data_IF_492130890502
#
_entry.id   IF_492130890502
#
_cell.length_a   1.000
_cell.length_b   1.000
_cell.length_c   1.000
_cell.angle_alpha   90.00
_cell.angle_beta   90.00
_cell.angle_gamma   90.00
#
_symmetry.space_group_name_H-M   'P 1'
#
loop_
_entity.id
_entity.type
_entity.pdbx_description
1 polymer ?
#
# COMPACT_ATOMS: atom_id res chain seq x y z
N UNK A 1 16.74 -16.85 -6.48
CA UNK A 1 16.84 -17.01 -8.09
C UNK A 1 16.26 -16.96 -8.79
N UNK A 2 15.04 -18.28 -8.29
CA UNK A 2 13.87 -18.17 -9.63
C UNK A 2 13.16 -16.67 -9.94
N UNK A 3 12.74 -15.97 -8.67
CA UNK A 3 11.76 -14.97 -8.13
C UNK A 3 12.97 -13.97 -9.03
N UNK A 4 14.02 -13.68 -8.89
CA UNK A 4 14.45 -12.57 -10.03
C UNK A 4 14.45 -12.72 -11.16
N UNK A 5 14.61 -13.69 -11.69
CA UNK A 5 14.38 -13.99 -13.02
C UNK A 5 12.69 -13.73 -13.32
N UNK A 6 11.81 -13.36 -13.06
CA UNK A 6 10.27 -13.32 -12.87
C UNK A 6 10.32 -11.69 -12.49
N UNK A 7 10.97 -11.04 -11.64
CA UNK A 7 11.05 -9.91 -11.67
C UNK A 7 11.18 -8.69 -12.85
N UNK A 8 12.42 -9.54 -13.55
CA UNK A 8 13.24 -8.94 -14.72
C UNK A 8 11.85 -9.36 -16.16
N UNK A 9 11.01 -9.91 -16.24
CA UNK A 9 10.67 -10.13 -17.03
C UNK A 9 9.46 -8.81 -17.76
N UNK A 10 10.09 -8.81 -19.36
CA UNK A 10 9.67 -7.86 -19.84
C UNK A 10 7.83 -7.69 -19.82
N UNK A 11 7.32 -8.47 -18.73
CA UNK A 11 5.80 -8.22 -18.76
C UNK A 11 6.02 -7.13 -17.07
N UNK A 12 6.60 -7.80 -16.48
CA UNK A 12 6.88 -6.69 -14.92
C UNK A 12 7.39 -5.62 -15.60
N UNK A 13 8.36 -5.38 -16.38
CA UNK A 13 8.57 -4.10 -16.61
C UNK A 13 7.90 -3.61 -17.49
N UNK A 14 7.00 -3.92 -17.91
CA UNK A 14 5.97 -3.08 -19.06
C UNK A 14 4.80 -2.79 -18.10
N UNK A 15 4.66 -3.87 -16.91
CA UNK A 15 3.48 -3.10 -16.13
C UNK A 15 3.46 -2.38 -15.18
N UNK A 16 4.96 -1.86 -14.95
CA UNK A 16 5.78 -1.18 -13.89
C UNK A 16 6.03 0.16 -14.68
N UNK A 17 6.31 -0.10 -16.35
CA UNK A 17 6.10 1.22 -17.28
C UNK A 17 4.82 2.09 -16.92
N UNK A 18 3.83 1.26 -17.51
CA UNK A 18 2.69 1.86 -17.24
C UNK A 18 1.95 2.33 -16.95
N UNK A 19 1.98 1.36 -15.63
CA UNK A 19 1.45 2.26 -14.08
C UNK A 19 1.97 3.10 -13.29
N UNK A 20 3.73 3.50 -13.10
CA UNK A 20 4.23 4.72 -13.23
C UNK A 20 3.67 5.64 -14.25
N UNK A 21 3.57 5.55 -15.08
CA UNK A 21 3.06 6.23 -16.33
C UNK A 21 1.80 7.11 -15.77
N UNK A 22 1.06 6.32 -15.52
CA UNK A 22 -0.53 6.60 -14.91
C UNK A 22 -0.57 7.45 -13.95
N UNK A 23 0.34 6.72 -12.54
CA UNK A 23 0.68 7.36 -11.35
C UNK A 23 0.91 8.60 -11.33
N UNK A 24 2.08 9.01 -12.32
CA UNK A 24 2.64 10.09 -12.58
C UNK A 24 1.96 11.13 -13.17
N UNK A 25 1.00 10.27 -13.88
CA UNK A 25 0.11 11.49 -14.34
C UNK A 25 -0.94 12.06 -13.63
N UNK A 26 -1.60 10.82 -12.58
CA UNK A 26 -2.34 11.50 -11.15
C UNK A 26 -1.78 12.69 -10.68
N UNK A 27 -0.07 12.67 -10.44
CA UNK A 27 0.31 12.91 -9.67
C UNK A 27 0.46 14.63 -10.07
N UNK A 28 0.59 14.77 -11.55
CA UNK A 28 1.09 16.16 -12.29
C UNK A 28 0.01 16.48 -12.96
N UNK A 29 -1.50 16.04 -12.67
CA UNK A 29 -2.66 16.93 -12.45
C UNK A 29 -2.97 18.13 -11.21
N UNK A 30 -2.07 17.54 -9.93
CA UNK A 30 -1.90 17.92 -9.26
C UNK A 30 -1.02 19.13 -8.65
N UNK A 31 -0.29 19.51 -9.67
CA UNK A 31 0.67 20.58 -9.63
C UNK A 31 0.35 21.99 -10.39
N UNK A 32 1.09 23.36 -9.73
CA UNK A 32 0.34 24.15 -10.76
C UNK A 32 1.00 24.44 -11.80
N UNK A 33 0.27 24.62 -12.89
CA UNK A 33 0.53 24.52 -14.55
C UNK A 33 0.05 25.70 -14.78
N UNK A 34 0.61 26.03 -15.84
CA UNK A 34 0.05 27.40 -16.91
C UNK A 34 -0.72 26.17 -18.40
N UNK A 35 -2.49 26.83 -18.35
CA UNK A 35 -2.85 26.42 -18.96
C UNK A 35 -3.11 27.68 -20.12
N UNK A 36 -2.48 27.43 -21.74
CA UNK A 36 -1.97 28.60 -22.60
C UNK A 36 -3.44 28.29 -23.33
N UNK A 37 -3.21 29.37 -24.63
CA UNK A 37 -4.13 29.52 -25.49
C UNK A 37 -5.37 30.38 -25.29
N UNK A 38 -5.62 31.16 -24.64
CA UNK A 38 -6.57 32.09 -24.23
C UNK A 38 -6.22 33.53 -24.73
N UNK A 39 -7.65 34.17 -24.72
CA UNK A 39 -8.03 35.68 -25.30
C UNK A 39 -7.02 36.77 -24.01
N UNK A 40 -7.44 35.99 -22.95
CA UNK A 40 -7.04 37.04 -21.66
C UNK A 40 -6.43 35.66 -20.54
N UNK A 41 -5.63 36.01 -19.31
CA UNK A 41 -5.26 35.83 -18.83
C UNK A 41 -4.35 36.38 -17.50
N UNK A 42 -3.36 35.45 -17.01
CA UNK A 42 -2.79 36.22 -15.72
C UNK A 42 -1.26 36.56 -16.25
N UNK A 43 -0.93 35.73 -18.05
CA UNK A 43 0.06 36.08 -18.25
C UNK A 43 0.22 36.00 -19.54
N UNK A 44 1.63 36.50 -20.80
CA UNK A 44 1.99 36.33 -21.99
C UNK A 44 2.72 35.30 -22.20
N UNK A 45 1.89 34.43 -23.09
CA UNK A 45 3.45 33.53 -23.83
C UNK A 45 3.84 34.09 -24.81
N UNK A 46 5.13 34.37 -24.74
CA UNK A 46 6.12 35.23 -25.70
C UNK A 46 6.42 34.47 -26.88
N UNK A 47 6.07 33.03 -26.76
CA UNK A 47 6.51 31.90 -28.11
C UNK A 47 5.39 32.37 -28.94
N UNK A 48 4.16 32.90 -28.39
CA UNK A 48 2.98 32.89 -29.42
C UNK A 48 2.25 34.07 -29.55
N UNK A 49 2.41 35.46 -29.43
CA UNK A 49 2.88 36.65 -29.64
C UNK A 49 2.17 36.89 -31.02
N UNK A 50 2.39 36.07 -31.88
CA UNK A 50 2.27 35.75 -33.48
C UNK A 50 0.52 35.34 -33.91
N UNK A 51 0.10 35.01 -32.94
CA UNK A 51 -1.01 34.34 -33.33
C UNK A 51 -2.27 35.16 -33.57
N UNK A 52 -2.67 35.20 -34.90
CA UNK A 52 -3.88 35.94 -35.21
C UNK A 52 -5.10 36.20 -34.19
N UNK A 53 -5.48 35.11 -33.61
CA UNK A 53 -6.45 35.11 -33.06
C UNK A 53 -6.25 35.15 -31.68
N UNK A 54 -5.07 36.25 -31.36
CA UNK A 54 -4.55 36.67 -29.46
C UNK A 54 -4.54 35.79 -28.80
N UNK A 55 -4.54 34.44 -28.88
CA UNK A 55 -4.71 33.40 -28.06
C UNK A 55 -3.05 33.14 -27.26
N UNK A 56 -2.50 34.17 -26.71
CA UNK A 56 -1.16 34.15 -26.43
C UNK A 56 -1.18 34.71 -24.71
N UNK A 57 -1.94 34.39 -23.97
CA UNK A 57 -2.33 34.32 -22.97
C UNK A 57 -2.37 32.90 -22.23
N UNK A 58 -1.78 32.98 -21.20
CA UNK A 58 -2.29 31.59 -20.32
C UNK A 58 -2.83 31.67 -18.43
N UNK A 59 -3.05 30.68 -18.37
CA UNK A 59 -3.81 31.10 -16.58
C UNK A 59 -3.09 30.35 -16.01
N UNK A 60 -2.40 30.46 -14.94
CA UNK A 60 -2.01 29.60 -13.39
C UNK A 60 -3.33 28.68 -13.38
N UNK A 61 -3.09 27.52 -13.39
CA UNK A 61 -4.10 26.57 -12.94
C UNK A 61 -3.02 26.18 -11.67
N UNK A 62 -3.98 26.83 -10.51
CA UNK A 62 -3.50 25.88 -9.10
C UNK A 62 -3.58 24.68 -9.09
N UNK A 63 -2.94 23.83 -8.87
CA UNK A 63 -2.12 22.16 -8.62
C UNK A 63 -2.66 22.15 -7.18
N UNK A 64 -3.78 21.01 -7.29
CA UNK A 64 -4.03 20.67 -5.58
C UNK A 64 -2.47 19.71 -5.32
N UNK A 65 -2.34 20.71 -4.03
CA UNK A 65 -1.37 19.73 -2.86
C UNK A 65 -0.88 18.26 -3.03
N UNK A 66 -0.17 17.74 -3.22
CA UNK A 66 0.46 16.61 -2.75
C UNK A 66 0.21 16.39 -1.51
N UNK A 67 -0.83 15.78 -0.41
CA UNK A 67 -1.17 15.44 0.48
C UNK A 67 0.17 14.80 1.20
N UNK A 68 1.09 15.65 2.40
CA UNK A 68 1.89 15.15 2.98
C UNK A 68 1.86 13.64 3.55
N UNK A 69 1.96 12.33 2.57
CA UNK A 69 1.53 11.39 3.03
C UNK A 69 2.34 10.07 3.62
N UNK A 70 2.16 9.09 4.55
CA UNK A 70 3.24 8.18 4.87
C UNK A 70 2.14 6.83 4.72
N UNK A 71 2.65 6.17 4.44
CA UNK A 71 1.89 4.81 4.19
C UNK A 71 2.86 3.38 4.15
N UNK A 72 2.68 2.53 5.72
CA UNK A 72 3.09 1.51 5.91
C UNK A 72 2.31 0.42 5.03
N UNK A 73 2.82 -0.45 4.48
CA UNK A 73 2.62 -2.17 4.34
C UNK A 73 2.60 -3.12 5.36
N UNK A 74 1.90 -3.34 5.81
CA UNK A 74 1.48 -4.52 6.70
C UNK A 74 1.08 -5.60 6.41
N UNK A 75 3.01 -6.64 5.90
CA UNK A 75 2.15 -7.94 5.50
C UNK A 75 1.93 -9.23 6.16
N UNK A 76 0.82 -9.95 6.03
CA UNK A 76 0.88 -11.02 6.65
C UNK A 76 1.28 -12.09 6.41
N UNK A 77 2.90 -12.75 6.85
CA UNK A 77 3.57 -13.75 6.55
C UNK A 77 3.39 -14.95 7.27
N UNK A 78 1.98 -15.63 8.12
CA UNK A 78 1.60 -16.29 8.42
C UNK A 78 1.16 -17.97 7.29
N UNK A 79 1.34 -19.05 7.73
CA UNK A 79 1.13 -20.24 6.96
C UNK A 79 0.38 -20.02 5.93
N UNK A 80 -0.77 -19.46 6.38
CA UNK A 80 -2.24 -19.52 5.35
C UNK A 80 -1.77 -18.78 4.26
N UNK A 81 -0.78 -17.93 3.96
CA UNK A 81 -0.33 -17.16 2.94
C UNK A 81 0.24 -17.62 1.74
N UNK A 82 1.13 -18.59 2.33
CA UNK A 82 1.96 -19.66 1.46
C UNK A 82 1.57 -19.61 0.01
N UNK A 83 2.21 -20.16 -0.97
CA UNK A 83 2.08 -20.38 -2.38
C UNK A 83 2.10 -18.77 -3.17
N UNK A 84 0.71 -19.13 -4.10
CA UNK A 84 0.46 -17.99 -4.73
C UNK A 84 0.71 -16.93 -4.06
N UNK A 85 -0.51 -16.67 -2.52
CA UNK A 85 -0.56 -15.72 -2.23
C UNK A 85 1.13 -15.12 -1.78
N UNK A 86 1.62 -15.46 -1.08
CA UNK A 86 2.93 -15.18 -1.13
C UNK A 86 3.67 -14.86 -2.43
N UNK A 87 3.58 -15.38 -3.45
CA UNK A 87 4.61 -15.06 -4.45
C UNK A 87 3.58 -13.45 -5.15
N UNK A 88 2.34 -13.60 -5.18
CA UNK A 88 2.02 -12.56 -5.58
C UNK A 88 2.13 -11.21 -4.43
N UNK A 89 2.16 -11.13 -3.72
CA UNK A 89 2.25 -10.56 -2.22
C UNK A 89 3.56 -9.75 -2.49
N UNK A 90 4.63 -10.36 -2.81
CA UNK A 90 6.12 -10.48 -3.56
C UNK A 90 5.65 -9.49 -3.89
N UNK A 91 5.75 -10.19 -5.60
CA UNK A 91 5.71 -9.04 -7.13
C UNK A 91 4.96 -8.03 -7.07
N UNK A 92 3.82 -7.65 -6.08
CA UNK A 92 2.77 -6.62 -5.86
C UNK A 92 3.77 -5.62 -4.78
N UNK A 93 4.52 -6.24 -4.04
CA UNK A 93 5.12 -5.05 -3.10
C UNK A 93 6.55 -4.45 -3.57
N UNK A 94 7.50 -5.58 -4.74
CA UNK A 94 8.38 -4.81 -5.66
C UNK A 94 8.15 -3.86 -6.37
N UNK A 95 6.52 -3.97 -6.94
CA UNK A 95 6.25 -2.64 -8.04
C UNK A 95 5.79 -2.06 -7.31
N UNK A 96 5.11 -1.82 -6.08
CA UNK A 96 4.18 -0.88 -5.33
C UNK A 96 5.59 0.32 -4.83
N UNK A 97 6.56 -0.67 -4.23
CA UNK A 97 8.10 0.00 -3.78
C UNK A 97 8.67 0.75 -4.92
N UNK A 98 8.52 0.17 -6.16
CA UNK A 98 9.70 1.16 -7.19
C UNK A 98 8.44 2.33 -7.95
N UNK A 99 7.04 2.36 -7.81
CA UNK A 99 6.59 3.25 -8.06
C UNK A 99 6.36 4.26 -7.49
N UNK A 100 6.53 4.06 -5.51
CA UNK A 100 6.27 5.23 -5.20
C UNK A 100 7.47 5.98 -4.54
N UNK A 101 9.10 4.82 -4.72
CA UNK A 101 9.68 5.39 -4.57
C UNK A 101 10.33 6.70 -5.42
N UNK A 102 10.08 6.01 -6.84
CA UNK A 102 9.79 6.97 -8.04
C UNK A 102 9.00 8.83 -7.83
N UNK A 103 7.96 8.27 -7.14
CA UNK A 103 7.50 9.36 -7.04
C UNK A 103 7.35 10.12 -5.50
N UNK A 104 8.62 9.85 -5.29
CA UNK A 104 8.86 10.89 -3.66
C UNK A 104 7.48 10.37 -2.74
N UNK A 105 7.22 9.23 -3.04
CA UNK A 105 5.82 8.66 -1.86
C UNK A 105 6.30 8.12 -0.24
N UNK A 106 6.40 8.63 0.97
CA UNK A 106 7.03 8.15 1.64
C UNK A 106 6.58 6.83 2.09
N UNK A 107 6.97 5.96 2.58
CA UNK A 107 6.56 4.41 2.54
C UNK A 107 7.53 3.46 3.11
N UNK A 108 6.65 2.46 3.88
CA UNK A 108 7.55 0.74 4.46
C UNK A 108 6.95 0.30 4.18
N UNK A 109 7.73 -1.12 4.25
CA UNK A 109 6.76 -2.33 3.77
C UNK A 109 7.57 -3.50 4.78
N UNK A 110 6.39 -3.97 5.62
CA UNK A 110 6.92 -5.34 6.67
C UNK A 110 6.24 -6.16 6.78
N UNK A 111 6.35 -7.11 6.80
CA UNK A 111 6.06 -8.70 6.77
C UNK A 111 5.88 -8.61 8.69
N UNK A 112 4.67 -9.42 9.06
CA UNK A 112 4.50 -9.65 10.52
C UNK A 112 4.03 -11.08 10.69
N UNK A 113 3.95 -11.59 11.67
CA UNK A 113 4.40 -12.91 11.72
C UNK A 113 3.87 -13.24 13.44
N UNK A 114 3.10 -14.19 13.99
CA UNK A 114 3.35 -14.51 15.84
C UNK A 114 3.68 -16.11 15.29
N UNK A 115 4.66 -16.37 16.71
CA UNK A 115 5.32 -17.56 16.88
C UNK A 115 4.52 -18.58 17.63
N UNK A 116 4.30 -19.90 16.84
CA UNK A 116 3.31 -20.76 17.31
C UNK A 116 3.93 -21.77 18.85
N UNK A 117 3.16 -21.47 19.81
CA UNK A 117 3.84 -21.99 20.80
C UNK A 117 4.74 -21.38 21.69
N UNK A 118 4.96 -19.60 21.06
CA UNK A 118 5.10 -18.46 21.79
C UNK A 118 4.88 -17.70 21.86
N UNK A 119 4.56 -16.48 23.11
CA UNK A 119 3.79 -15.32 23.45
C UNK A 119 4.89 -14.33 22.65
N UNK A 120 4.75 -14.03 21.22
CA UNK A 120 6.19 -13.79 20.34
C UNK A 120 5.62 -13.53 19.02
N UNK A 121 5.42 -11.99 18.71
CA UNK A 121 5.05 -11.39 17.52
C UNK A 121 6.33 -10.84 16.43
N UNK A 122 7.16 -11.14 15.83
CA UNK A 122 7.84 -11.22 14.79
C UNK A 122 7.45 -9.62 14.29
N UNK A 123 8.42 -9.02 13.35
CA UNK A 123 8.04 -7.79 12.96
C UNK A 123 9.17 -7.61 11.87
N UNK A 124 9.27 -7.84 10.72
CA UNK A 124 10.47 -8.36 9.87
C UNK A 124 10.30 -7.17 8.95
N UNK A 125 11.17 -5.69 8.83
CA UNK A 125 11.49 -4.39 7.89
C UNK A 125 12.00 -5.29 6.56
N UNK A 126 11.35 -4.61 5.57
CA UNK A 126 11.68 -5.53 3.86
C UNK A 126 12.28 -4.05 3.49
N UNK A 127 11.09 -3.18 3.73
CA UNK A 127 11.62 -1.62 2.99
C UNK A 127 11.32 -0.81 4.31
N UNK A 128 12.39 0.02 4.62
CA UNK A 128 11.77 1.53 5.59
C UNK A 128 11.60 2.59 5.11
N UNK A 129 11.40 3.71 6.10
CA UNK A 129 10.69 5.00 5.34
C UNK A 129 12.04 5.42 4.72
N UNK A 130 13.52 5.22 5.49
CA UNK A 130 14.67 5.55 5.22
C UNK A 130 15.52 4.47 4.09
N UNK A 131 14.99 4.36 3.05
CA UNK A 131 15.47 2.86 1.95
C UNK A 131 16.16 3.54 1.15
N UNK A 132 17.03 2.49 0.63
CA UNK A 132 17.68 2.40 -0.20
C UNK A 132 17.26 1.98 -1.59
N UNK A 133 17.94 2.06 -2.46
CA UNK A 133 17.45 1.32 -3.68
C UNK A 133 17.80 -0.28 -4.29
N UNK A 134 18.57 -0.66 -3.07
CA UNK A 134 18.66 -2.06 -2.69
C UNK A 134 17.38 -2.52 -2.01
N UNK A 135 17.21 -1.77 -1.32
CA UNK A 135 15.85 -2.72 0.03
C UNK A 135 14.95 -3.24 -0.67
N UNK A 136 14.93 -2.92 -2.38
CA UNK A 136 13.69 -4.22 -2.73
C UNK A 136 13.87 -5.70 -3.27
N UNK A 137 15.69 -5.40 -3.00
CA UNK A 137 15.99 -7.00 -2.61
C UNK A 137 15.46 -7.62 -1.48
N UNK A 138 14.89 -7.25 -0.65
CA UNK A 138 14.88 -7.69 0.88
C UNK A 138 13.25 -8.20 0.88
N UNK A 139 12.61 -7.78 -0.04
CA UNK A 139 10.54 -8.46 -0.32
C UNK A 139 11.43 -9.10 -0.26
N UNK A 140 12.09 -10.09 -1.43
CA UNK A 140 12.16 -11.39 -1.80
C UNK A 140 12.15 -12.25 -0.28
N UNK A 141 12.42 -11.65 0.41
CA UNK A 141 12.82 -12.34 2.04
C UNK A 141 11.36 -12.57 2.39
N UNK A 142 10.30 -12.00 1.68
CA UNK A 142 8.76 -12.42 2.59
C UNK A 142 8.73 -13.57 2.59
N UNK A 143 8.42 -14.32 3.70
CA UNK A 143 7.76 -15.91 4.05
C UNK A 143 6.73 -15.84 4.24
N UNK A 144 6.25 -16.87 4.77
CA UNK A 144 4.87 -17.42 4.90
C UNK A 144 5.01 -18.50 6.07
N UNK A 145 4.84 -18.60 7.17
CA UNK A 145 4.96 -19.48 8.04
C UNK A 145 4.59 -18.98 9.28
N UNK A 146 3.98 -19.80 9.85
CA UNK A 146 3.80 -19.81 11.93
C UNK A 146 1.92 -19.21 11.17
N UNK A 147 1.63 -18.49 12.75
CA UNK A 147 0.17 -17.85 12.74
C UNK A 147 0.27 -16.33 12.66
N UNK A 148 -0.94 -15.96 13.01
CA UNK A 148 -0.81 -14.26 13.31
C UNK A 148 -1.78 -13.47 14.01
N UNK A 149 -1.22 -12.43 15.33
CA UNK A 149 -1.82 -11.69 15.61
C UNK A 149 -1.71 -9.93 15.52
N UNK A 150 -2.80 -10.01 14.06
CA UNK A 150 -2.38 -8.81 13.34
C UNK A 150 -2.99 -7.23 14.57
N UNK A 151 -3.47 -7.46 15.71
CA UNK A 151 -3.96 -6.44 15.96
C UNK A 151 -2.82 -6.11 16.76
N UNK A 152 -1.97 -6.82 17.44
CA UNK A 152 -0.66 -6.63 18.36
C UNK A 152 0.27 -6.13 16.95
N UNK A 153 0.23 -6.48 16.20
CA UNK A 153 0.72 -6.43 14.51
C UNK A 153 0.58 -4.78 14.51
N UNK A 154 -0.64 -4.21 14.23
CA UNK A 154 -1.37 -2.77 13.91
C UNK A 154 -0.57 -2.39 15.14
N UNK A 155 -1.06 -2.25 16.43
CA UNK A 155 -0.01 -1.59 17.61
C UNK A 155 1.30 -1.01 17.24
N UNK A 156 2.29 -2.44 17.19
CA UNK A 156 3.25 -1.96 16.64
C UNK A 156 3.84 -1.28 15.16
N UNK A 157 3.12 -1.44 14.85
CA UNK A 157 2.94 -0.27 12.99
C UNK A 157 2.51 0.73 12.95
N UNK A 158 1.71 1.16 13.96
CA UNK A 158 0.87 2.75 14.42
C UNK A 158 2.34 3.28 15.01
N UNK A 159 2.90 2.99 16.41
CA UNK A 159 3.84 3.12 16.74
C UNK A 159 5.41 3.55 15.68
N UNK A 160 5.54 2.47 15.14
CA UNK A 160 6.21 2.30 14.11
C UNK A 160 6.62 3.84 13.34
N UNK A 161 5.07 3.94 12.37
CA UNK A 161 5.19 4.78 11.35
C UNK A 161 4.54 6.27 12.32
N UNK A 162 4.60 6.41 13.38
CA UNK A 162 4.46 7.77 14.30
C UNK A 162 6.26 8.04 14.36
N UNK A 163 7.27 6.93 15.04
CA UNK A 163 8.42 7.11 15.15
C UNK A 163 9.25 7.52 14.03
N UNK A 164 9.06 7.22 13.04
CA UNK A 164 9.79 7.21 11.75
C UNK A 164 9.19 8.09 10.39
N UNK A 165 8.04 8.40 10.65
CA UNK A 165 7.38 9.46 9.64
C UNK A 165 7.28 10.30 10.24
N UNK A 166 7.34 12.14 9.64
CA UNK A 166 6.72 12.57 10.18
C UNK A 166 5.37 13.87 8.98
N UNK A 167 5.00 13.08 8.36
CA UNK A 167 4.20 12.57 7.36
C UNK A 167 2.86 13.57 7.77
N UNK A 168 1.89 14.29 7.45
CA UNK A 168 0.66 14.92 8.13
C UNK A 168 -0.33 14.02 7.86
N UNK A 169 -0.34 12.88 6.65
CA UNK A 169 -0.89 12.07 6.87
C UNK A 169 -0.92 10.52 6.96
N UNK A 170 -1.26 9.82 7.75
CA UNK A 170 -0.50 8.46 8.17
C UNK A 170 -1.78 7.43 7.62
N UNK A 171 -1.06 6.54 6.94
CA UNK A 171 -1.93 5.53 6.43
C UNK A 171 -1.27 4.10 6.55
N UNK A 172 -1.74 3.05 6.92
CA UNK A 172 -1.62 1.47 7.08
C UNK A 172 -2.52 0.93 6.26
N UNK A 173 -1.92 -0.25 5.35
CA UNK A 173 -2.24 -1.18 4.70
C UNK A 173 -2.46 -2.63 4.95
N UNK A 174 -3.71 -3.22 5.61
CA UNK A 174 -2.90 -4.54 5.79
C UNK A 174 -3.41 -5.66 4.70
N UNK A 175 -2.36 -6.41 4.49
CA UNK A 175 -2.79 -7.16 3.24
C UNK A 175 -2.52 -8.64 4.44
N UNK A 176 -4.02 -9.44 3.82
CA UNK A 176 -3.83 -10.34 4.84
C UNK A 176 -5.21 -11.65 3.98
N UNK A 177 -4.67 -12.65 4.36
CA UNK A 177 -6.06 -13.87 3.90
C UNK A 177 -7.18 -13.95 4.97
N UNK A 178 -7.38 -13.15 5.81
CA UNK A 178 -8.26 -12.56 6.48
C UNK A 178 -8.46 -13.73 7.81
N UNK A 179 -7.61 -14.84 8.05
CA UNK A 179 -7.79 -15.97 9.72
C UNK A 179 -6.92 -15.56 10.16
N UNK A 180 -6.95 -14.59 11.11
CA UNK A 180 -6.08 -14.21 12.37
C UNK A 180 -6.06 -15.62 13.30
N UNK A 181 -4.58 -16.22 13.58
CA UNK A 181 -5.24 -17.64 14.27
C UNK A 181 -3.47 -17.78 15.03
N UNK A 182 -3.46 -17.84 16.27
CA UNK A 182 -2.29 -17.68 16.94
C UNK A 182 -2.66 -18.79 18.37
N UNK A 183 -1.80 -19.96 18.64
CA UNK A 183 -1.26 -20.15 20.02
C UNK A 183 -0.55 -20.17 20.66
N UNK A 184 -0.30 -19.42 21.81
CA UNK A 184 0.79 -19.57 22.38
C UNK A 184 1.50 -20.65 23.51
N UNK A 185 0.07 -20.91 23.93
CA UNK A 185 0.26 -22.16 25.27
C UNK A 185 -0.91 -22.87 24.84
N UNK A 186 -0.89 -24.18 25.74
CA UNK A 186 -2.54 -24.75 25.69
C UNK A 186 -3.71 -24.05 26.21
N UNK A 187 -3.64 -22.73 26.43
CA UNK A 187 -4.86 -21.94 27.45
C UNK A 187 -5.08 -20.93 26.35
N UNK A 188 -4.24 -20.44 25.47
CA UNK A 188 -4.43 -19.32 24.71
C UNK A 188 -4.84 -19.72 23.12
N UNK A 189 -6.21 -19.30 23.02
CA UNK A 189 -6.69 -20.02 21.84
C UNK A 189 -7.06 -18.41 21.06
N UNK A 190 -5.70 -17.79 20.02
CA UNK A 190 -6.11 -16.53 19.84
C UNK A 190 -6.54 -17.13 17.81
N UNK A 191 -7.84 -17.19 17.98
CA UNK A 191 -8.74 -17.43 16.90
C UNK A 191 -10.53 -16.91 17.18
N UNK A 192 -10.81 -16.95 15.47
CA UNK A 192 -11.98 -16.30 15.19
C UNK A 192 -13.09 -16.99 15.91
N UNK A 193 -14.24 -15.92 17.19
CA UNK A 193 -14.51 -14.30 17.19
C UNK A 193 -13.30 -13.68 17.53
N UNK A 194 -12.98 -14.65 19.02
CA UNK A 194 -11.39 -13.36 19.62
C UNK A 194 -10.39 -12.66 19.25
N UNK A 195 -9.98 -13.05 18.00
CA UNK A 195 -8.80 -12.69 17.23
C UNK A 195 -9.40 -11.24 16.21
N UNK A 196 -10.75 -11.66 15.55
CA UNK A 196 -11.69 -10.36 15.03
C UNK A 196 -11.68 -9.41 16.10
N UNK A 197 -12.42 -10.13 17.14
CA UNK A 197 -12.67 -8.90 17.64
C UNK A 197 -11.77 -8.01 18.41
N UNK A 198 -10.80 -8.31 18.94
CA UNK A 198 -9.02 -7.98 19.37
C UNK A 198 -8.62 -6.94 17.87
N UNK A 199 -8.46 -7.39 17.21
CA UNK A 199 -8.11 -6.64 15.95
C UNK A 199 -8.81 -5.15 15.76
N UNK A 200 -9.89 -5.66 15.57
CA UNK A 200 -11.09 -4.62 14.81
C UNK A 200 -11.21 -3.69 16.54
N UNK A 201 -11.07 -3.85 17.70
CA UNK A 201 -10.80 -2.87 19.12
C UNK A 201 -9.83 -1.78 18.98
N UNK A 202 -8.98 -2.82 18.00
CA UNK A 202 -7.43 -2.20 18.06
C UNK A 202 -7.30 -1.29 17.08
N UNK A 203 -8.07 -1.68 15.53
CA UNK A 203 -8.10 -1.11 14.75
C UNK A 203 -8.69 0.32 14.76
N UNK A 204 -9.96 0.23 15.69
CA UNK A 204 -10.81 1.44 16.10
C UNK A 204 -10.09 2.51 16.69
N UNK A 205 -9.64 2.30 17.56
CA UNK A 205 -8.56 3.26 18.48
C UNK A 205 -7.07 3.83 17.70
N UNK A 206 -6.86 2.96 16.47
CA UNK A 206 -5.86 3.70 15.63
C UNK A 206 -6.12 4.75 14.96
N UNK A 207 -7.42 4.37 14.15
CA UNK A 207 -8.33 5.29 13.44
C UNK A 207 -8.53 6.27 14.44
N UNK A 208 -9.40 6.34 15.51
CA UNK A 208 -9.47 7.48 16.22
C UNK A 208 -8.38 8.35 16.46
N UNK A 209 -7.21 8.17 16.26
CA UNK A 209 -5.99 8.82 16.77
C UNK A 209 -4.78 9.51 15.15
N UNK A 210 -6.33 9.32 14.09
CA UNK A 210 -5.78 10.10 13.16
C UNK A 210 -5.59 8.86 11.64
N UNK A 211 -4.89 7.84 12.31
CA UNK A 211 -4.18 6.52 11.29
C UNK A 211 -5.16 6.08 10.62
N UNK A 212 -5.33 6.31 9.24
CA UNK A 212 -6.16 5.21 8.31
C UNK A 212 -5.60 3.88 8.26
N UNK A 213 -6.73 3.35 8.77
CA UNK A 213 -6.31 1.79 8.05
C UNK A 213 -7.46 1.46 6.90
N UNK A 214 -6.58 0.57 6.12
CA UNK A 214 -7.11 -0.49 5.21
C UNK A 214 -7.34 -1.61 4.98
N UNK A 215 -7.50 -3.06 4.93
CA UNK A 215 -7.70 -3.94 4.90
C UNK A 215 -7.68 -4.62 3.46
N UNK A 216 -6.62 -5.49 2.96
CA UNK A 216 -6.91 -5.97 1.32
C UNK A 216 -6.85 -7.21 1.53
N UNK A 217 -8.29 -8.02 1.14
CA UNK A 217 -8.42 -8.96 1.31
C UNK A 217 -7.66 -9.94 0.03
N UNK A 218 -7.02 -11.08 0.07
CA UNK A 218 -6.49 -12.05 -0.70
C UNK A 218 -7.59 -13.08 -0.57
N UNK A 219 -7.85 -13.50 -1.54
CA UNK A 219 -8.61 -15.17 -1.92
C UNK A 219 -8.01 -15.95 -2.73
N UNK A 220 -7.59 -17.01 -2.75
CA UNK A 220 -7.26 -17.82 -3.74
C UNK A 220 -8.14 -18.46 -4.86
N UNK A 221 -9.37 -18.24 -5.10
CA UNK A 221 -9.93 -18.95 -5.65
C UNK A 221 -10.98 -17.58 -6.05
N UNK A 222 -10.81 -17.21 -7.37
CA UNK A 222 -12.22 -16.56 -7.82
C UNK A 222 -13.75 -16.68 -7.51
N UNK A 223 -14.17 -15.88 -7.01
CA UNK A 223 -15.41 -15.66 -6.10
C UNK A 223 -15.40 -16.49 -4.53
N UNK A 224 -14.49 -16.61 -4.20
CA UNK A 224 -14.42 -16.97 -3.21
C UNK A 224 -14.66 -15.19 -2.10
N UNK A 225 -15.33 -15.12 -1.28
CA UNK A 225 -15.50 -13.92 -0.37
C UNK A 225 -14.91 -14.17 0.95
N UNK A 226 -14.69 -15.55 1.31
CA UNK A 226 -14.63 -15.81 3.01
C UNK A 226 -13.66 -14.76 3.68
N UNK A 227 -12.37 -14.43 3.08
CA UNK A 227 -11.22 -13.27 3.57
C UNK A 227 -12.03 -12.10 3.94
N UNK A 228 -12.43 -11.77 2.73
CA UNK A 228 -13.01 -10.28 2.56
C UNK A 228 -14.76 -9.99 3.78
N UNK A 229 -15.19 -10.93 3.55
CA UNK A 229 -16.30 -10.72 4.97
C UNK A 229 -15.56 -10.65 6.30
N UNK A 230 -14.54 -11.61 6.35
CA UNK A 230 -13.71 -11.71 7.60
C UNK A 230 -13.12 -10.44 8.01
N UNK A 231 -12.33 -10.00 7.18
CA UNK A 231 -11.98 -8.64 6.91
C UNK A 231 -12.83 -7.28 7.38
N UNK A 232 -13.90 -7.38 6.57
CA UNK A 232 -15.13 -6.24 6.62
C UNK A 232 -15.61 -6.25 8.66
N UNK A 233 -15.39 -7.50 8.95
CA UNK A 233 -15.91 -7.12 10.83
C UNK A 233 -14.85 -6.71 11.39
N UNK A 234 -13.65 -6.67 10.59
CA UNK A 234 -12.44 -6.11 11.43
C UNK A 234 -12.05 -4.79 11.08
N UNK A 235 -12.21 -4.24 9.45
CA UNK A 235 -11.44 -2.93 9.11
C UNK A 235 -12.48 -2.14 8.52
N UNK A 236 -13.20 -1.00 8.49
CA UNK A 236 -14.40 -0.37 8.18
C UNK A 236 -13.92 -0.13 6.75
N UNK A 237 -12.61 0.07 6.09
CA UNK A 237 -12.25 0.17 4.42
C UNK A 237 -11.43 -1.11 4.51
N UNK A 238 -12.38 -2.09 3.34
CA UNK A 238 -11.44 -3.43 2.93
C UNK A 238 -11.80 -3.50 1.13
N UNK A 239 -10.93 -3.61 0.64
CA UNK A 239 -10.53 -4.16 -1.02
C UNK A 239 -10.56 -5.09 -0.97
N UNK A 240 -11.51 -6.12 -1.97
CA UNK A 240 -11.42 -7.17 -2.22
C UNK A 240 -10.61 -7.39 -3.51
N UNK A 241 -9.94 -8.60 -3.37
CA UNK A 241 -8.62 -8.50 -4.60
C UNK A 241 -9.30 -9.87 -5.23
N UNK A 242 -10.21 -9.65 -6.32
CA UNK A 242 -11.08 -11.06 -6.93
C UNK A 242 -9.91 -11.50 -7.91
N UNK A 243 -9.31 -11.33 -8.48
CA UNK A 243 -8.11 -12.05 -8.78
C UNK A 243 -6.73 -11.28 -8.65
N UNK A 244 -5.71 -12.49 -8.20
CA UNK A 244 -4.44 -11.71 -7.57
C UNK A 244 -3.45 -11.38 -8.41
N UNK A 245 -3.85 -11.37 -9.46
CA UNK A 245 -3.57 -11.05 -10.77
C UNK A 245 -3.47 -9.57 -11.02
N UNK A 246 -4.50 -8.77 -10.61
CA UNK A 246 -5.12 -7.91 -10.35
C UNK A 246 -4.53 -6.72 -8.95
N UNK A 247 -3.55 -7.64 -8.07
CA UNK A 247 -3.61 -7.35 -7.30
C UNK A 247 -2.75 -5.82 -6.98
N UNK A 248 -1.45 -6.37 -7.78
CA UNK A 248 -0.84 -4.85 -7.60
C UNK A 248 -1.91 -3.69 -8.50
N UNK A 249 -2.27 -4.01 -9.58
CA UNK A 249 -2.97 -2.42 -9.96
C UNK A 249 -3.86 -2.18 -8.82
N UNK A 250 -4.87 -2.93 -8.52
CA UNK A 250 -5.98 -2.65 -7.13
C UNK A 250 -5.19 -1.70 -5.91
N UNK A 251 -4.05 -2.12 -5.79
CA UNK A 251 -3.65 -1.78 -4.53
C UNK A 251 -2.47 -0.22 -5.18
N UNK A 252 -2.22 -0.03 -6.57
CA UNK A 252 -2.33 1.16 -6.80
C UNK A 252 -3.27 2.38 -7.19
N UNK A 253 -4.62 1.78 -7.74
CA UNK A 253 -5.56 2.68 -7.48
C UNK A 253 -6.39 2.99 -6.17
N UNK A 254 -5.62 1.66 -5.13
CA UNK A 254 -6.54 2.72 -3.54
C UNK A 254 -5.38 3.81 -3.58
N UNK A 255 -3.70 3.77 -3.68
CA UNK A 255 -3.01 4.59 -3.45
C UNK A 255 -3.66 5.53 -4.00
N UNK A 256 -3.32 5.97 -5.82
CA UNK A 256 -3.85 7.22 -6.32
C UNK A 256 -5.32 7.59 -5.61
N UNK A 257 -6.33 7.02 -4.89
CA UNK A 257 -7.35 7.33 -4.22
C UNK A 257 -6.89 8.37 -3.20
N UNK A 258 -5.71 8.11 -2.10
CA UNK A 258 -5.61 8.94 -1.34
C UNK A 258 -4.86 10.24 -1.75
N UNK A 259 -4.74 10.06 -2.76
CA UNK A 259 -4.43 11.28 -3.34
C UNK A 259 -5.39 12.58 -3.70
N UNK A 260 -6.51 11.86 -4.18
CA UNK A 260 -7.54 12.90 -4.48
C UNK A 260 -8.86 13.13 -3.19
#
# INVERSE_FOLDING_TARGET
MKYIKDLDSDICLMLLNTINAKFSQLLKGNVDSKDGKFSFGSGIESKRLGDLKKRYWYRNVQGIDIPDIAILFLIDGSGSMAGAKNKNAIISSVILHEVLSKNGIEHAIVEHRAIFGEPLVKHKILVDFNYSKNDKYNILLLDADEGTREGLSLMWAKKYLIEHSHAEYKVIICISDGYPCHTANDNDDYSPPVSTKDTHNIARKIEKEGISIIGVALEEQKGDTSCYETLKEVYDRVIDVDDMKHLTTQLLNLVSKLFL
#
